data_IF_307541293934
#
_entry.id   IF_307541293934
#
_cell.length_a   1.000
_cell.length_b   1.000
_cell.length_c   1.000
_cell.angle_alpha   90.00
_cell.angle_beta   90.00
_cell.angle_gamma   90.00
#
_symmetry.space_group_name_H-M   'P 1'
#
loop_
_entity.id
_entity.type
_entity.pdbx_description
1 polymer ?
#
# COMPACT_ATOMS: atom_id res chain seq x y z
N UNK A 1 -20.52 30.61 37.69
CA UNK A 1 -21.31 30.50 36.60
C UNK A 1 -20.18 30.17 35.39
N UNK A 2 -21.20 28.86 34.99
CA UNK A 2 -20.30 27.81 34.31
C UNK A 2 -19.94 27.81 32.87
N UNK A 3 -18.39 27.98 32.48
CA UNK A 3 -18.19 27.90 31.41
C UNK A 3 -17.59 26.38 30.96
N UNK A 4 -18.13 25.32 31.12
CA UNK A 4 -18.15 23.65 30.99
C UNK A 4 -19.31 23.63 29.87
N UNK A 5 -19.63 23.71 29.12
CA UNK A 5 -20.49 23.21 27.68
C UNK A 5 -19.90 22.83 26.37
N UNK A 6 -19.12 23.71 25.88
CA UNK A 6 -18.24 24.08 24.47
C UNK A 6 -16.69 22.92 24.30
N UNK A 7 -16.13 22.72 25.47
CA UNK A 7 -14.81 22.24 25.32
C UNK A 7 -15.21 20.72 25.66
N UNK A 8 -15.97 20.44 26.59
CA UNK A 8 -16.07 18.75 27.26
C UNK A 8 -17.06 18.33 25.85
N UNK A 9 -17.56 18.78 25.18
CA UNK A 9 -18.39 18.20 24.07
C UNK A 9 -17.33 18.08 22.70
N UNK A 10 -15.65 18.66 22.79
CA UNK A 10 -14.81 18.52 22.05
C UNK A 10 -14.31 16.62 22.63
N UNK A 11 -14.07 17.28 24.12
CA UNK A 11 -13.39 15.40 24.67
C UNK A 11 -13.77 14.11 24.15
N UNK A 12 -15.41 14.48 24.04
CA UNK A 12 -16.16 13.10 23.50
C UNK A 12 -16.23 12.31 22.01
N UNK A 13 -15.46 13.40 21.24
CA UNK A 13 -15.48 13.21 19.84
C UNK A 13 -14.48 12.81 19.11
N UNK A 14 -14.48 11.86 17.94
CA UNK A 14 -13.16 11.09 17.66
C UNK A 14 -13.07 11.97 16.40
N UNK A 15 -11.88 12.65 16.34
CA UNK A 15 -11.17 12.65 15.04
C UNK A 15 -10.74 11.39 14.17
N UNK A 16 -11.13 11.54 13.01
CA UNK A 16 -10.89 10.44 12.23
C UNK A 16 -10.59 11.18 10.49
N UNK A 17 -9.76 10.19 10.01
CA UNK A 17 -9.97 10.61 8.74
C UNK A 17 -10.86 10.34 7.76
N UNK A 18 -10.76 11.41 6.28
CA UNK A 18 -12.01 10.53 5.41
C UNK A 18 -12.38 9.18 5.43
N UNK A 19 -11.42 8.35 5.38
CA UNK A 19 -11.45 6.83 4.48
C UNK A 19 -12.75 5.76 6.25
N UNK A 20 -12.25 6.74 7.41
CA UNK A 20 -13.15 5.71 8.90
C UNK A 20 -14.27 6.69 8.06
N UNK A 21 -14.78 7.62 8.23
CA UNK A 21 -16.04 8.18 7.35
C UNK A 21 -16.83 7.55 6.37
N UNK A 22 -15.83 6.96 5.12
CA UNK A 22 -16.35 6.66 4.60
C UNK A 22 -16.76 4.86 4.23
N UNK A 23 -16.62 4.51 5.36
CA UNK A 23 -16.77 2.79 6.06
C UNK A 23 -18.64 3.01 6.18
N UNK A 24 -18.98 4.43 6.96
CA UNK A 24 -20.11 4.70 7.36
C UNK A 24 -21.48 4.18 6.06
N UNK A 25 -20.83 4.58 4.99
CA UNK A 25 -21.87 4.66 3.64
C UNK A 25 -21.91 3.42 2.83
N UNK A 26 -22.77 2.84 2.58
CA UNK A 26 -22.66 1.38 1.47
C UNK A 26 -23.88 2.04 0.02
N UNK A 27 -23.43 2.39 -1.29
CA UNK A 27 -21.99 2.04 -1.61
C UNK A 27 -20.91 3.39 -0.64
N UNK A 28 -20.27 3.12 -0.77
CA UNK A 28 -18.66 4.40 -0.83
C UNK A 28 -18.89 5.36 -1.67
N UNK A 29 -19.09 6.69 -1.19
CA UNK A 29 -19.34 7.99 -1.80
C UNK A 29 -17.75 8.38 -2.99
N UNK A 30 -18.30 9.24 -3.66
CA UNK A 30 -17.07 9.84 -4.54
C UNK A 30 -16.86 10.81 -3.80
N UNK A 31 -15.34 10.84 -4.21
CA UNK A 31 -14.45 12.09 -3.76
C UNK A 31 -15.57 13.95 -3.81
N UNK A 32 -15.90 13.75 -5.18
CA UNK A 32 -16.91 14.97 -5.33
C UNK A 32 -18.04 14.85 -4.42
N UNK A 33 -18.79 13.85 -4.03
CA UNK A 33 -19.82 13.92 -2.98
C UNK A 33 -19.67 14.16 -1.73
N UNK A 34 -18.14 13.42 -1.34
CA UNK A 34 -18.07 13.61 -0.26
C UNK A 34 -17.87 15.27 0.29
N UNK A 35 -17.09 15.63 -0.33
CA UNK A 35 -17.06 17.50 -0.38
C UNK A 35 -18.40 17.81 -0.42
N UNK A 36 -19.51 18.03 -1.32
CA UNK A 36 -20.46 18.45 -1.23
C UNK A 36 -20.84 17.97 0.09
N UNK A 37 -20.90 16.96 0.72
CA UNK A 37 -21.61 16.62 2.25
C UNK A 37 -20.93 17.25 3.34
N UNK A 38 -19.69 17.94 3.16
CA UNK A 38 -19.02 18.64 4.02
C UNK A 38 -19.33 20.26 3.90
N UNK A 39 -19.72 20.26 2.52
CA UNK A 39 -19.73 22.04 2.40
C UNK A 39 -21.74 22.02 2.49
N UNK A 40 -22.55 20.81 2.99
CA UNK A 40 -23.43 20.86 3.27
C UNK A 40 -24.38 20.90 4.19
N UNK A 41 -22.39 20.51 5.05
CA UNK A 41 -22.94 20.25 6.53
C UNK A 41 -23.54 18.90 6.80
N UNK A 42 -23.36 18.17 5.84
CA UNK A 42 -23.73 16.92 6.53
C UNK A 42 -22.50 16.28 7.81
N UNK A 43 -21.42 16.23 7.22
CA UNK A 43 -20.49 15.46 7.66
C UNK A 43 -19.27 17.24 8.13
N UNK A 44 -19.17 16.76 9.77
CA UNK A 44 -18.46 17.94 10.36
C UNK A 44 -16.96 17.92 10.50
N UNK A 45 -16.07 18.95 9.70
CA UNK A 45 -14.97 19.16 9.64
C UNK A 45 -14.07 19.33 11.46
N UNK A 46 -13.56 18.51 11.68
CA UNK A 46 -12.50 19.08 13.04
C UNK A 46 -11.96 20.35 12.91
N UNK A 47 -12.52 21.33 13.79
CA UNK A 47 -11.67 22.47 13.77
C UNK A 47 -10.32 22.63 14.11
N UNK A 48 -9.64 23.67 13.22
CA UNK A 48 -8.30 23.62 13.51
C UNK A 48 -7.13 22.62 12.67
N UNK A 49 -8.04 21.54 12.34
CA UNK A 49 -6.87 20.31 12.05
C UNK A 49 -8.14 20.18 10.00
N UNK A 50 -6.72 20.16 8.90
CA UNK A 50 -7.00 20.04 7.33
C UNK A 50 -7.19 18.69 7.62
N UNK A 51 -8.56 17.91 7.02
CA UNK A 51 -8.67 16.92 6.29
C UNK A 51 -8.93 15.66 7.67
N UNK A 52 -9.22 16.45 9.29
CA UNK A 52 -9.89 15.20 9.77
C UNK A 52 -11.82 16.30 9.86
N UNK A 53 -12.32 14.62 10.52
CA UNK A 53 -13.50 14.96 10.67
C UNK A 53 -14.28 14.36 12.28
N UNK A 54 -15.39 14.92 12.43
CA UNK A 54 -15.44 14.21 13.65
C UNK A 54 -16.47 13.74 13.60
N UNK A 55 -16.57 12.53 14.22
CA UNK A 55 -17.24 11.07 13.58
C UNK A 55 -18.77 11.00 14.55
N UNK A 56 -18.52 11.36 15.99
CA UNK A 56 -19.91 11.15 16.34
C UNK A 56 -20.53 12.40 15.89
N UNK A 57 -20.33 13.56 16.17
CA UNK A 57 -20.93 14.91 15.43
C UNK A 57 -21.44 14.61 13.94
N UNK A 58 -20.81 13.88 13.12
CA UNK A 58 -21.14 13.05 11.53
C UNK A 58 -21.86 12.21 11.99
N UNK A 59 -22.44 11.18 12.51
CA UNK A 59 -22.92 10.26 13.06
C UNK A 59 -24.41 10.54 13.37
N UNK A 60 -24.48 11.55 14.76
CA UNK A 60 -25.52 12.33 14.93
C UNK A 60 -26.76 13.06 13.71
N UNK A 61 -25.33 13.75 12.82
CA UNK A 61 -26.27 14.55 12.43
C UNK A 61 -26.74 13.82 10.93
N UNK A 62 -26.52 12.27 10.56
CA UNK A 62 -26.56 11.39 9.77
C UNK A 62 -28.15 10.70 10.61
N UNK A 63 -28.22 10.67 11.93
CA UNK A 63 -29.16 10.04 12.70
C UNK A 63 -28.83 8.80 13.45
N UNK A 64 -27.51 8.59 13.21
CA UNK A 64 -26.74 7.34 13.49
C UNK A 64 -26.76 7.64 15.45
N UNK A 65 -26.48 6.66 15.86
CA UNK A 65 -26.69 6.61 17.29
C UNK A 65 -24.54 6.61 17.47
N UNK A 66 -23.98 7.80 18.91
CA UNK A 66 -22.34 7.98 18.65
C UNK A 66 -22.42 6.70 19.46
N UNK A 67 -20.89 6.58 18.92
CA UNK A 67 -19.59 5.61 19.56
C UNK A 67 -19.34 5.98 20.81
N UNK A 68 -19.85 4.84 21.62
CA UNK A 68 -18.86 5.17 22.99
C UNK A 68 -17.72 5.02 22.99
N UNK A 69 -17.01 6.43 23.27
CA UNK A 69 -15.87 6.26 23.31
C UNK A 69 -14.60 6.12 24.63
N UNK A 70 -15.50 5.60 26.01
CA UNK A 70 -15.03 4.78 26.68
C UNK A 70 -15.11 3.59 26.67
N UNK A 71 -15.85 2.84 26.40
CA UNK A 71 -15.98 1.18 25.43
C UNK A 71 -14.75 1.41 24.38
N UNK A 72 -14.55 2.24 23.38
CA UNK A 72 -13.76 2.15 22.45
C UNK A 72 -12.30 2.30 23.36
N UNK A 73 -12.12 3.20 23.63
CA UNK A 73 -10.91 3.30 24.65
C UNK A 73 -10.43 2.00 25.28
N UNK A 74 -11.77 1.75 25.93
CA UNK A 74 -11.52 0.27 26.96
C UNK A 74 -11.03 -1.32 25.58
N UNK A 75 -12.01 -1.26 24.98
CA UNK A 75 -11.37 -2.11 24.09
C UNK A 75 -10.51 -2.19 23.03
N UNK A 76 -9.86 -0.70 22.40
CA UNK A 76 -8.54 -0.48 21.69
C UNK A 76 -7.72 -0.54 22.90
N UNK A 77 -7.65 0.14 24.32
CA UNK A 77 -6.50 -0.16 24.92
C UNK A 77 -5.46 -1.19 24.71
N UNK A 78 -4.96 -1.33 23.90
CA UNK A 78 -4.13 -1.80 23.37
C UNK A 78 -3.91 -3.12 24.37
N UNK A 79 -3.95 -4.37 24.79
CA UNK A 79 -3.01 -5.16 25.73
C UNK A 79 -1.75 -4.99 25.65
N UNK A 80 -0.83 -4.64 26.73
CA UNK A 80 0.55 -4.39 26.27
C UNK A 80 0.72 -5.19 26.35
N UNK A 81 1.00 -5.33 24.90
CA UNK A 81 1.50 -6.74 24.14
C UNK A 81 3.07 -6.60 24.16
N UNK A 82 3.45 -7.65 25.41
CA UNK A 82 4.97 -7.98 26.09
C UNK A 82 5.63 -8.30 24.51
N UNK A 83 7.14 -7.00 24.73
CA UNK A 83 7.70 -6.57 23.61
C UNK A 83 8.20 -8.10 23.15
N UNK A 84 8.51 -9.25 23.70
CA UNK A 84 9.03 -10.21 23.64
C UNK A 84 8.16 -11.03 22.63
N UNK A 85 6.98 -11.30 22.69
CA UNK A 85 5.73 -11.63 21.56
C UNK A 85 5.58 -11.06 20.32
N UNK A 86 5.91 -9.97 20.55
CA UNK A 86 5.93 -8.92 19.13
C UNK A 86 7.05 -9.46 18.26
N UNK A 87 8.49 -8.99 18.74
CA UNK A 87 9.37 -9.84 18.19
C UNK A 87 8.91 -11.42 17.22
N UNK A 88 8.66 -11.92 18.33
CA UNK A 88 8.64 -13.37 18.21
C UNK A 88 7.54 -13.88 17.01
N UNK A 89 6.45 -12.75 16.13
CA UNK A 89 5.57 -13.23 16.05
C UNK A 89 6.09 -12.36 14.29
N UNK A 90 7.46 -11.33 14.60
CA UNK A 90 7.23 -10.53 13.52
C UNK A 90 8.51 -11.02 12.62
N UNK A 91 8.82 -12.33 12.79
CA UNK A 91 9.97 -13.41 12.96
C UNK A 91 9.47 -14.67 11.41
N UNK A 92 7.94 -14.61 11.50
CA UNK A 92 7.46 -15.68 10.88
C UNK A 92 6.51 -14.90 9.79
N UNK A 93 6.47 -13.83 9.18
CA UNK A 93 5.88 -13.17 8.28
C UNK A 93 7.46 -13.62 7.33
N UNK A 94 7.38 -14.25 5.96
CA UNK A 94 7.98 -13.89 5.05
C UNK A 94 8.07 -12.50 4.43
N UNK A 95 9.15 -11.56 3.88
CA UNK A 95 8.98 -10.53 3.71
C UNK A 95 8.77 -10.40 2.60
N UNK A 96 7.24 -9.71 2.10
CA UNK A 96 6.78 -9.11 1.21
C UNK A 96 7.52 -8.43 0.16
N UNK A 97 8.49 -8.95 -1.03
CA UNK A 97 9.53 -8.31 -1.56
C UNK A 97 9.04 -6.97 -1.93
N UNK A 98 9.47 -5.91 -0.90
CA UNK A 98 9.38 -4.12 -1.48
C UNK A 98 9.92 -4.53 -2.96
N UNK A 99 9.87 -3.65 -3.75
CA UNK A 99 9.62 -3.81 -5.06
C UNK A 99 10.70 -2.37 -4.87
N UNK A 100 11.13 -2.04 -3.85
CA UNK A 100 12.16 -0.90 -3.43
C UNK A 100 13.66 -1.72 -3.05
N UNK A 101 13.28 -2.66 -3.28
CA UNK A 101 14.65 -3.48 -2.27
C UNK A 101 15.81 -4.45 -2.66
N UNK A 102 15.13 -4.54 -3.96
CA UNK A 102 15.73 -5.36 -5.23
C UNK A 102 15.81 -4.93 -6.82
N UNK A 103 16.22 -3.89 -6.95
CA UNK A 103 16.07 -3.10 -7.86
C UNK A 103 16.53 -4.05 -8.85
N UNK A 104 15.66 -3.73 -10.14
CA UNK A 104 16.20 -4.96 -11.12
C UNK A 104 17.17 -4.47 -12.16
N UNK A 105 18.39 -5.63 -11.49
CA UNK A 105 19.37 -5.38 -12.25
C UNK A 105 19.67 -5.78 -13.66
N UNK A 106 19.37 -4.82 -14.49
CA UNK A 106 19.53 -4.98 -16.08
C UNK A 106 20.69 -4.85 -16.34
N UNK A 107 20.86 -5.49 -17.75
CA UNK A 107 22.20 -5.89 -18.15
C UNK A 107 22.11 -5.43 -19.53
N UNK A 108 23.55 -5.04 -20.19
CA UNK A 108 23.43 -4.91 -21.73
C UNK A 108 23.52 -6.19 -22.46
N UNK A 109 23.19 -6.17 -23.60
CA UNK A 109 23.61 -7.36 -24.44
C UNK A 109 25.12 -8.28 -23.86
N UNK A 110 26.06 -6.96 -24.20
CA UNK A 110 27.13 -7.97 -23.77
C UNK A 110 27.41 -8.55 -22.72
N UNK A 111 26.94 -7.87 -21.69
CA UNK A 111 27.42 -8.46 -20.50
C UNK A 111 26.01 -9.59 -20.30
N UNK A 112 25.02 -9.86 -20.45
CA UNK A 112 24.31 -11.00 -20.71
C UNK A 112 24.75 -11.87 -21.31
N UNK A 113 25.47 -11.79 -22.82
CA UNK A 113 26.28 -13.18 -23.24
C UNK A 113 27.36 -13.34 -22.69
N UNK A 114 28.22 -12.62 -21.42
CA UNK A 114 29.32 -12.69 -20.41
C UNK A 114 28.18 -13.92 -19.48
N UNK A 115 27.06 -13.31 -18.96
CA UNK A 115 26.69 -14.03 -17.90
C UNK A 115 26.79 -15.38 -18.38
N UNK A 116 25.46 -15.43 -19.24
CA UNK A 116 25.11 -17.08 -19.83
C UNK A 116 26.25 -17.60 -20.88
N UNK A 117 27.54 -16.96 -20.67
CA UNK A 117 28.88 -17.79 -21.43
C UNK A 117 28.39 -17.91 -22.73
N UNK A 118 28.19 -17.37 -23.68
CA UNK A 118 27.62 -17.11 -24.90
C UNK A 118 28.37 -16.37 -25.44
N UNK A 119 28.75 -15.99 -27.13
CA UNK A 119 28.85 -15.54 -27.62
C UNK A 119 28.27 -14.19 -27.84
N UNK A 120 28.08 -13.28 -27.73
CA UNK A 120 27.62 -11.77 -28.19
C UNK A 120 26.36 -11.90 -29.36
N UNK A 121 27.00 -12.66 -30.63
CA UNK A 121 26.63 -13.32 -31.28
C UNK A 121 25.39 -14.00 -31.38
N UNK A 122 25.44 -15.11 -30.79
CA UNK A 122 24.57 -15.66 -30.15
C UNK A 122 23.45 -15.52 -29.40
N UNK A 123 23.59 -14.46 -28.68
CA UNK A 123 22.81 -13.80 -27.65
C UNK A 123 21.76 -12.62 -28.73
N UNK A 124 22.71 -11.91 -30.12
CA UNK A 124 21.93 -11.56 -30.92
C UNK A 124 20.62 -12.07 -31.51
N UNK A 125 21.09 -13.16 -31.67
CA UNK A 125 20.08 -14.13 -32.43
C UNK A 125 19.19 -14.99 -31.72
N UNK A 126 18.90 -15.25 -30.24
CA UNK A 126 18.42 -15.38 -29.19
C UNK A 126 17.06 -14.17 -29.32
N UNK A 127 17.80 -13.07 -29.17
CA UNK A 127 16.93 -11.76 -29.29
C UNK A 127 15.91 -11.91 -30.15
N UNK A 128 16.52 -11.87 -31.86
CA UNK A 128 16.06 -11.70 -32.84
C UNK A 128 14.80 -13.21 -32.71
N UNK A 129 15.37 -14.08 -32.39
CA UNK A 129 14.68 -15.27 -32.60
C UNK A 129 13.16 -14.90 -31.51
N UNK A 130 13.33 -13.65 -30.36
CA UNK A 130 12.21 -14.07 -29.18
C UNK A 130 12.48 -14.65 -28.20
N UNK A 131 13.52 -15.60 -27.91
CA UNK A 131 13.19 -16.53 -26.69
C UNK A 131 13.58 -15.94 -25.15
N UNK A 132 14.80 -14.78 -25.26
CA UNK A 132 14.83 -13.89 -24.40
C UNK A 132 13.53 -12.92 -24.12
N UNK A 133 13.00 -12.49 -23.16
CA UNK A 133 12.69 -11.19 -22.98
C UNK A 133 13.22 -10.21 -23.05
N UNK A 134 13.21 -8.83 -23.49
CA UNK A 134 13.89 -7.27 -23.83
C UNK A 134 13.39 -6.19 -23.32
N UNK A 135 13.65 -5.39 -22.75
CA UNK A 135 13.08 -4.15 -22.68
C UNK A 135 14.13 -2.94 -23.17
N UNK A 136 13.46 -2.48 -24.38
CA UNK A 136 13.85 -1.23 -25.10
C UNK A 136 14.01 -0.11 -24.34
N UNK A 137 15.41 0.52 -24.55
CA UNK A 137 15.12 2.21 -24.13
C UNK A 137 15.91 3.33 -25.02
N UNK A 138 15.08 3.80 -25.74
CA UNK A 138 15.32 4.32 -27.11
C UNK A 138 16.04 3.11 -28.11
N UNK A 139 17.35 3.27 -28.20
CA UNK A 139 18.06 2.60 -29.23
C UNK A 139 18.96 1.32 -28.39
N UNK A 140 18.79 1.25 -27.20
CA UNK A 140 19.59 0.14 -26.12
C UNK A 140 18.64 -0.31 -26.16
N UNK A 141 19.10 -2.10 -25.61
CA UNK A 141 18.69 -2.84 -25.50
C UNK A 141 18.92 -3.62 -24.25
N UNK A 142 18.08 -3.79 -23.28
CA UNK A 142 18.37 -3.99 -21.84
C UNK A 142 18.06 -5.47 -21.66
N UNK A 143 18.58 -6.35 -20.71
CA UNK A 143 18.19 -7.58 -20.22
C UNK A 143 17.75 -7.11 -19.15
N UNK A 144 16.88 -7.82 -18.52
CA UNK A 144 16.52 -7.81 -16.48
C UNK A 144 16.98 -9.61 -16.41
N UNK A 145 18.37 -9.51 -15.29
CA UNK A 145 18.47 -10.89 -14.64
C UNK A 145 17.79 -11.85 -14.85
N UNK A 146 17.05 -11.50 -14.10
CA UNK A 146 15.81 -12.64 -13.81
C UNK A 146 14.68 -13.14 -14.95
N UNK A 147 15.03 -12.78 -16.40
CA UNK A 147 14.30 -12.96 -17.43
C UNK A 147 15.45 -13.98 -17.92
N UNK A 148 16.65 -13.31 -17.91
CA UNK A 148 17.52 -14.91 -18.22
C UNK A 148 17.94 -16.06 -17.42
N UNK A 149 17.55 -15.83 -16.68
CA UNK A 149 17.76 -16.77 -15.29
C UNK A 149 16.32 -17.66 -15.31
N UNK A 150 15.18 -17.88 -15.93
CA UNK A 150 14.06 -18.04 -16.72
C UNK A 150 14.47 -18.44 -17.59
N UNK A 151 15.43 -18.13 -18.79
CA UNK A 151 15.33 -18.73 -20.43
C UNK A 151 16.90 -20.10 -20.08
N UNK A 152 17.46 -19.82 -18.75
CA UNK A 152 18.54 -20.95 -18.14
C UNK A 152 17.95 -21.64 -17.87
N UNK A 153 16.94 -21.82 -16.65
CA UNK A 153 15.55 -22.90 -16.74
C UNK A 153 14.79 -22.81 -17.59
N UNK A 154 14.52 -22.96 -18.84
CA UNK A 154 13.51 -23.17 -20.20
C UNK A 154 14.58 -24.30 -20.73
N UNK A 155 15.87 -23.56 -20.94
CA UNK A 155 16.78 -24.36 -21.59
C UNK A 155 17.47 -25.34 -21.12
N UNK A 156 17.92 -25.49 -19.94
CA UNK A 156 18.68 -26.68 -19.28
C UNK A 156 17.65 -27.76 -18.79
N UNK A 157 16.09 -27.70 -18.96
CA UNK A 157 15.42 -28.89 -19.02
C UNK A 157 15.89 -29.59 -20.36
N UNK A 158 16.38 -29.38 -21.18
CA UNK A 158 16.63 -29.98 -22.54
C UNK A 158 18.04 -30.39 -22.41
N UNK A 159 18.91 -30.15 -21.20
CA UNK A 159 20.19 -31.29 -21.27
C UNK A 159 20.45 -32.38 -20.69
N UNK A 160 19.51 -32.70 -19.99
CA UNK A 160 18.90 -33.75 -19.32
C UNK A 160 18.14 -34.81 -19.59
N UNK A 161 17.83 -35.04 -20.70
CA UNK A 161 17.02 -35.68 -21.46
C UNK A 161 17.57 -36.51 -22.76
#
# INVERSE_FOLDING_TARGET
MSKSSKEDEIIDDLCVRREEIEKLFHPKPARTTFHDWVNKGLIVMARGLRGYYLLNKTRVRLGMNPVDLKRYRKEMAIPQVDSEQVKENFEKEEPKADLRSNPPAYMSVKEAATYLTVSPATMHREIQARRVKVVRIGRRVLLRKVDLDRYIETNANWLNE
#
